data_IF_720447012790
#
_entry.id   IF_720447012790
#
_cell.length_a   1.000
_cell.length_b   1.000
_cell.length_c   1.000
_cell.angle_alpha   90.00
_cell.angle_beta   90.00
_cell.angle_gamma   90.00
#
_symmetry.space_group_name_H-M   'P 1'
#
loop_
_entity.id
_entity.type
_entity.pdbx_description
1 polymer ?
#
# COMPACT_ATOMS: atom_id res chain seq x y z
N UNK A 1 -10.09 -23.72 -19.61
CA UNK A 1 -9.79 -23.29 -20.73
C UNK A 1 -10.85 -24.51 -21.81
N UNK A 2 -12.22 -23.54 -21.54
CA UNK A 2 -12.30 -23.58 -23.36
C UNK A 2 -13.90 -22.87 -23.43
N UNK A 3 -13.59 -21.44 -23.89
CA UNK A 3 -14.62 -20.41 -23.66
C UNK A 3 -14.31 -19.50 -24.88
N UNK A 4 -13.05 -19.68 -25.84
CA UNK A 4 -12.39 -18.86 -27.29
C UNK A 4 -12.77 -19.43 -28.51
N UNK A 5 -13.85 -20.38 -28.71
CA UNK A 5 -13.75 -21.39 -29.56
C UNK A 5 -15.25 -20.40 -30.38
N UNK A 6 -16.13 -20.51 -30.01
CA UNK A 6 -17.43 -20.06 -29.97
C UNK A 6 -17.99 -18.48 -30.90
N UNK A 7 -16.95 -17.44 -30.92
CA UNK A 7 -17.12 -16.66 -32.09
C UNK A 7 -16.68 -16.35 -33.08
N UNK A 8 -16.28 -17.32 -33.81
CA UNK A 8 -15.33 -17.44 -35.12
C UNK A 8 -16.85 -17.76 -35.90
N UNK A 9 -17.53 -18.41 -35.62
CA UNK A 9 -18.40 -19.49 -36.42
C UNK A 9 -19.57 -18.54 -36.89
N UNK A 10 -19.58 -17.85 -36.64
CA UNK A 10 -20.89 -16.86 -36.48
C UNK A 10 -20.68 -15.83 -38.15
N UNK A 11 -19.59 -15.43 -38.24
CA UNK A 11 -19.24 -14.59 -39.17
C UNK A 11 -18.98 -15.35 -40.50
N UNK A 12 -18.81 -16.28 -40.94
CA UNK A 12 -18.21 -16.75 -42.31
C UNK A 12 -19.69 -17.27 -42.99
N UNK A 13 -20.55 -17.15 -43.30
CA UNK A 13 -22.16 -17.59 -43.95
C UNK A 13 -22.43 -16.25 -45.12
N UNK A 14 -21.98 -15.35 -45.11
CA UNK A 14 -22.31 -14.46 -46.25
C UNK A 14 -21.22 -13.40 -46.70
N UNK A 15 -20.18 -13.39 -47.31
CA UNK A 15 -19.42 -13.05 -48.11
C UNK A 15 -19.68 -13.85 -49.44
N UNK A 16 -19.77 -13.42 -50.58
CA UNK A 16 -19.56 -13.77 -52.13
C UNK A 16 -17.87 -14.35 -52.65
N UNK A 17 -17.90 -15.23 -53.30
CA UNK A 17 -16.47 -15.60 -53.62
C UNK A 17 -15.36 -14.67 -54.82
N UNK A 18 -15.43 -13.22 -54.57
CA UNK A 18 -14.29 -12.95 -55.09
C UNK A 18 -13.30 -12.22 -53.92
N UNK A 19 -13.53 -12.34 -52.81
CA UNK A 19 -12.57 -11.95 -51.75
C UNK A 19 -11.58 -12.79 -50.96
N UNK A 20 -11.81 -13.91 -51.32
CA UNK A 20 -10.47 -15.34 -51.09
C UNK A 20 -9.02 -14.97 -51.64
N UNK A 21 -8.61 -14.55 -53.23
CA UNK A 21 -7.47 -14.27 -53.14
C UNK A 21 -6.33 -13.14 -52.23
N UNK A 22 -7.45 -12.07 -51.68
CA UNK A 22 -6.19 -10.81 -51.41
C UNK A 22 -6.28 -11.16 -49.41
N UNK A 23 -6.82 -11.37 -49.02
CA UNK A 23 -6.49 -12.30 -47.46
C UNK A 23 -4.88 -13.32 -47.18
N UNK A 24 -4.77 -14.52 -48.47
CA UNK A 24 -4.34 -15.06 -48.60
C UNK A 24 -2.70 -14.33 -47.90
N UNK A 25 -2.43 -13.05 -48.65
CA UNK A 25 -1.03 -12.65 -48.82
C UNK A 25 -0.77 -11.69 -47.88
N UNK A 26 -2.03 -11.31 -46.94
CA UNK A 26 -2.22 -10.43 -45.63
C UNK A 26 -1.33 -11.39 -44.63
N UNK A 27 -2.05 -12.81 -44.57
CA UNK A 27 -1.75 -14.07 -43.42
C UNK A 27 0.17 -14.20 -43.67
N UNK A 28 0.22 -14.30 -44.61
CA UNK A 28 1.79 -14.92 -44.48
C UNK A 28 2.39 -13.42 -44.01
N UNK A 29 2.51 -12.00 -44.11
CA UNK A 29 2.93 -11.41 -43.31
C UNK A 29 3.14 -11.05 -42.22
N UNK A 30 2.49 -11.93 -41.50
CA UNK A 30 2.28 -11.34 -39.24
C UNK A 30 2.58 -12.76 -39.10
N UNK A 31 3.64 -13.84 -39.51
CA UNK A 31 4.21 -14.87 -38.85
C UNK A 31 5.73 -14.47 -38.29
N UNK A 32 5.85 -13.02 -38.26
CA UNK A 32 6.99 -12.49 -37.67
C UNK A 32 6.83 -13.38 -36.26
N UNK A 33 8.00 -13.61 -36.00
CA UNK A 33 7.90 -13.98 -34.30
C UNK A 33 7.87 -12.80 -33.73
N UNK A 34 6.57 -13.06 -33.25
CA UNK A 34 6.79 -12.38 -31.69
C UNK A 34 7.06 -13.58 -30.98
N UNK A 35 8.56 -13.38 -30.66
CA UNK A 35 9.27 -13.54 -29.16
C UNK A 35 8.06 -12.87 -28.13
N UNK A 36 7.45 -13.91 -27.46
CA UNK A 36 6.98 -13.63 -26.20
C UNK A 36 8.40 -12.37 -25.42
N UNK A 37 8.12 -11.57 -25.67
CA UNK A 37 9.22 -10.50 -24.81
C UNK A 37 8.72 -10.11 -23.28
N UNK A 38 9.84 -11.24 -22.75
CA UNK A 38 9.37 -11.28 -21.20
C UNK A 38 9.06 -9.48 -20.75
N UNK A 39 7.88 -10.52 -20.50
CA UNK A 39 6.94 -9.43 -19.91
C UNK A 39 7.89 -8.53 -18.56
N UNK A 40 8.34 -7.18 -18.74
CA UNK A 40 9.31 -6.27 -17.69
C UNK A 40 8.32 -6.21 -16.37
N UNK A 41 8.51 -6.78 -15.15
CA UNK A 41 7.82 -6.62 -14.23
C UNK A 41 7.65 -5.19 -13.78
N UNK A 42 6.72 -4.49 -13.25
CA UNK A 42 6.55 -3.38 -12.68
C UNK A 42 7.57 -3.31 -11.05
N UNK A 43 8.34 -2.40 -11.28
CA UNK A 43 9.11 -2.13 -10.06
C UNK A 43 8.11 -1.40 -8.98
N UNK A 44 8.59 -2.45 -7.72
CA UNK A 44 7.27 -1.48 -6.66
C UNK A 44 8.29 -1.33 -5.54
N UNK A 45 8.35 -0.03 -4.85
CA UNK A 45 8.30 0.12 -3.28
C UNK A 45 7.37 -0.15 -2.57
N UNK A 46 6.86 -0.65 -1.37
CA UNK A 46 6.40 -0.52 -0.38
C UNK A 46 6.23 0.11 1.00
N UNK A 47 6.17 1.32 1.16
CA UNK A 47 6.20 1.94 2.82
C UNK A 47 4.87 1.72 3.54
N UNK A 48 5.28 0.83 4.59
CA UNK A 48 4.49 0.74 5.42
C UNK A 48 4.28 1.12 6.85
N UNK A 49 3.16 1.46 7.58
CA UNK A 49 3.10 1.55 9.39
C UNK A 49 2.50 0.16 10.05
N UNK A 50 2.74 0.16 11.65
CA UNK A 50 2.17 -1.29 11.98
C UNK A 50 1.02 -1.14 12.27
N UNK A 51 0.00 -0.29 10.82
CA UNK A 51 -1.24 -0.95 10.79
C UNK A 51 -2.10 -2.02 10.54
N UNK A 52 -3.35 -2.38 10.98
CA UNK A 52 -3.66 -3.53 10.75
C UNK A 52 -3.96 -3.93 8.95
N UNK A 53 -4.10 -3.32 8.20
CA UNK A 53 -4.69 -3.14 6.74
C UNK A 53 -2.96 -2.99 6.17
N UNK A 54 -2.35 -2.20 6.31
CA UNK A 54 -0.93 -2.55 5.81
C UNK A 54 0.00 -3.95 6.06
N UNK A 55 -0.08 -4.27 7.45
CA UNK A 55 0.30 -5.85 7.46
C UNK A 55 -0.27 -6.94 6.42
N UNK A 56 -1.81 -6.70 6.78
CA UNK A 56 -2.62 -7.58 5.72
C UNK A 56 -2.28 -7.60 4.45
N UNK A 57 -1.95 -6.11 3.89
CA UNK A 57 -1.86 -5.81 2.36
C UNK A 57 -0.31 -6.24 2.30
N UNK A 58 0.37 -6.23 2.73
CA UNK A 58 2.04 -6.73 2.73
C UNK A 58 1.99 -8.37 2.16
N UNK A 59 0.67 -8.48 3.15
CA UNK A 59 0.67 -10.17 2.87
C UNK A 59 0.47 -10.81 1.94
N UNK A 60 -0.67 -9.94 1.40
CA UNK A 60 -1.18 -10.05 0.16
C UNK A 60 0.11 -9.29 -0.90
N UNK A 61 0.41 -8.22 -1.05
CA UNK A 61 1.54 -8.28 -2.03
C UNK A 61 2.58 -9.54 -1.75
N UNK A 62 3.17 -9.78 -0.75
CA UNK A 62 4.15 -10.65 -1.01
C UNK A 62 3.78 -12.12 -1.87
N UNK A 63 2.29 -12.53 -1.90
CA UNK A 63 1.66 -13.24 -3.04
C UNK A 63 1.57 -12.91 -4.12
N UNK A 64 1.36 -11.79 -4.75
CA UNK A 64 1.83 -11.15 -5.68
C UNK A 64 3.16 -10.97 -6.25
N UNK A 65 4.41 -11.57 -5.46
CA UNK A 65 5.44 -11.03 -6.05
C UNK A 65 6.01 -12.03 -7.37
N UNK A 66 5.79 -12.75 -7.67
CA UNK A 66 5.88 -13.06 -9.24
C UNK A 66 5.34 -12.72 -10.04
N UNK A 67 4.16 -11.63 -9.77
CA UNK A 67 4.23 -10.47 -10.87
C UNK A 67 5.14 -9.18 -10.73
N UNK A 68 5.43 -8.56 -9.93
CA UNK A 68 6.16 -7.43 -9.61
C UNK A 68 7.22 -7.73 -9.39
N UNK A 69 8.66 -6.90 -9.27
CA UNK A 69 9.64 -6.55 -8.99
C UNK A 69 9.50 -5.61 -7.65
N UNK A 70 9.95 -6.40 -6.17
CA UNK A 70 9.89 -5.29 -4.97
C UNK A 70 11.64 -4.92 -5.01
N UNK A 71 11.28 -3.75 -5.01
CA UNK A 71 12.19 -3.08 -4.77
C UNK A 71 13.23 -2.96 -3.27
N UNK A 72 12.31 -2.52 -2.59
CA UNK A 72 11.84 -2.09 -1.22
C UNK A 72 10.64 -2.72 -0.61
N UNK A 73 10.47 -3.12 0.57
CA UNK A 73 9.45 -3.16 1.75
C UNK A 73 10.06 -2.36 2.78
N UNK A 74 9.52 -1.17 3.34
CA UNK A 74 9.96 -0.55 4.37
C UNK A 74 8.88 0.33 5.34
N UNK A 75 9.91 -0.31 6.54
CA UNK A 75 8.89 -0.01 7.86
C UNK A 75 8.35 2.05 7.35
N UNK A 76 7.51 2.68 8.04
CA UNK A 76 7.30 3.57 8.02
C UNK A 76 6.56 4.79 8.97
N UNK A 77 6.12 5.69 8.94
CA UNK A 77 5.13 6.32 10.08
C UNK A 77 3.94 6.71 9.60
N UNK A 78 2.70 7.11 10.12
CA UNK A 78 2.30 8.14 10.21
C UNK A 78 1.26 8.87 11.34
N UNK A 79 0.16 9.66 10.99
CA UNK A 79 -0.36 10.40 12.39
C UNK A 79 -0.98 9.03 13.70
N UNK A 80 -1.47 8.21 12.62
CA UNK A 80 -1.45 6.72 13.33
C UNK A 80 -0.52 5.63 14.09
N UNK A 81 0.34 5.36 13.71
CA UNK A 81 1.32 5.11 13.86
C UNK A 81 2.98 5.74 13.64
N UNK A 82 3.48 5.61 14.97
CA UNK A 82 5.13 6.44 14.73
C UNK A 82 5.87 5.84 16.84
N UNK A 83 7.26 5.34 16.10
CA UNK A 83 7.79 4.93 17.02
C UNK A 83 8.32 5.47 18.13
N UNK A 84 8.30 6.65 18.14
CA UNK A 84 9.42 7.30 18.87
C UNK A 84 11.42 7.34 19.08
N UNK A 85 11.99 8.04 19.09
CA UNK A 85 13.21 8.22 19.28
C UNK A 85 14.12 7.54 20.04
N UNK A 86 13.19 6.80 20.97
CA UNK A 86 13.75 6.20 22.28
C UNK A 86 14.53 6.92 23.36
N UNK A 87 13.96 8.56 23.57
CA UNK A 87 15.40 9.32 24.03
C UNK A 87 14.32 10.10 24.78
N UNK A 88 12.87 9.66 24.80
CA UNK A 88 11.63 10.52 25.34
C UNK A 88 11.08 12.13 25.06
N UNK A 89 11.87 12.07 23.81
CA UNK A 89 10.90 13.27 23.09
C UNK A 89 9.81 13.38 23.14
N UNK A 90 8.92 13.97 23.10
CA UNK A 90 7.85 14.08 22.91
C UNK A 90 6.89 14.45 21.69
N UNK A 91 6.28 14.08 20.84
CA UNK A 91 5.59 14.74 19.90
C UNK A 91 4.45 15.61 20.16
N UNK A 92 3.91 16.68 19.26
CA UNK A 92 2.64 17.75 19.33
C UNK A 92 2.56 18.10 17.99
N UNK A 93 1.44 17.57 17.33
CA UNK A 93 1.45 18.38 16.27
C UNK A 93 -0.62 18.39 16.21
N UNK A 94 -1.04 19.45 16.30
CA UNK A 94 -2.18 20.17 16.20
C UNK A 94 -2.94 19.48 14.97
N UNK A 95 -4.29 18.76 15.66
CA UNK A 95 -5.35 18.33 14.71
C UNK A 95 -5.28 17.02 14.61
N UNK A 96 -4.00 16.34 14.76
CA UNK A 96 -3.92 15.08 14.75
C UNK A 96 -4.81 14.30 16.27
N UNK A 97 -5.27 12.55 15.81
CA UNK A 97 -5.77 11.85 16.57
C UNK A 97 -5.27 11.90 18.11
N UNK A 98 -4.53 11.92 18.38
CA UNK A 98 -4.00 11.69 19.52
C UNK A 98 -3.51 13.20 20.34
N UNK A 99 -3.57 14.26 19.93
CA UNK A 99 -4.07 15.19 20.33
C UNK A 99 -5.54 15.91 20.58
N UNK A 100 -6.32 15.67 19.46
CA UNK A 100 -7.74 15.75 19.91
C UNK A 100 -8.37 15.15 20.97
N UNK A 101 -7.76 13.96 21.57
CA UNK A 101 -8.56 13.47 22.21
C UNK A 101 -7.46 13.25 23.67
N UNK A 102 -6.49 14.46 23.54
CA UNK A 102 -5.47 14.82 24.89
C UNK A 102 -4.70 13.66 25.42
N UNK A 103 -4.70 12.65 24.24
CA UNK A 103 -3.66 11.34 24.88
C UNK A 103 -2.19 11.62 24.96
N UNK A 104 -2.00 13.12 24.57
CA UNK A 104 -0.77 13.18 24.52
C UNK A 104 -0.48 14.43 24.77
N UNK A 105 0.80 14.95 25.02
CA UNK A 105 1.95 14.14 24.46
C UNK A 105 2.77 13.58 24.75
N UNK A 106 2.96 12.63 23.63
CA UNK A 106 3.24 11.09 23.58
C UNK A 106 4.56 10.82 23.07
N UNK A 107 6.07 10.24 23.71
CA UNK A 107 7.20 9.30 22.67
C UNK A 107 6.72 8.37 22.24
N UNK A 108 6.06 8.03 22.14
CA UNK A 108 5.47 7.04 20.67
C UNK A 108 3.84 7.11 20.42
N UNK A 109 3.48 6.65 19.52
CA UNK A 109 2.20 6.56 19.04
C UNK A 109 1.60 4.91 18.63
N UNK A 110 1.12 3.74 19.53
CA UNK A 110 0.80 2.86 18.58
C UNK A 110 1.79 1.98 17.74
N UNK A 111 3.25 2.23 17.77
CA UNK A 111 4.34 1.63 17.33
C UNK A 111 4.94 1.00 18.13
N UNK A 112 4.78 -0.08 18.73
CA UNK A 112 5.91 -1.04 19.18
C UNK A 112 7.32 -0.83 19.07
N UNK A 113 8.19 -0.84 20.36
CA UNK A 113 9.54 -0.63 19.88
C UNK A 113 10.66 -2.14 19.05
N UNK A 114 9.62 -3.42 19.48
CA UNK A 114 9.87 -4.32 18.92
C UNK A 114 8.60 -4.61 17.81
N UNK A 115 8.25 -3.44 16.85
CA UNK A 115 7.97 -3.86 15.96
C UNK A 115 8.57 -4.77 14.77
N UNK A 116 8.28 -5.83 14.33
CA UNK A 116 8.49 -6.34 12.92
C UNK A 116 7.49 -6.54 11.76
N UNK A 117 6.75 -6.20 11.91
CA UNK A 117 5.83 -7.37 10.67
C UNK A 117 6.40 -7.38 9.54
N UNK A 118 7.23 -6.80 9.28
CA UNK A 118 7.23 -6.93 7.85
C UNK A 118 8.48 -8.29 7.64
N UNK A 119 9.28 -7.86 8.70
CA UNK A 119 10.22 -9.45 9.02
C UNK A 119 9.95 -10.35 8.76
N UNK A 120 8.85 -10.55 10.02
CA UNK A 120 7.61 -11.30 10.13
C UNK A 120 6.74 -12.20 9.24
N UNK A 121 6.25 -11.49 8.06
CA UNK A 121 5.78 -11.50 6.42
C UNK A 121 6.64 -12.25 5.98
N UNK A 122 8.19 -11.91 5.49
CA UNK A 122 9.07 -12.66 5.21
C UNK A 122 9.55 -13.53 5.41
N UNK A 123 9.94 -13.78 6.92
CA UNK A 123 9.53 -15.12 7.38
C UNK A 123 8.74 -16.41 7.37
N UNK A 124 7.50 -15.82 7.50
CA UNK A 124 6.22 -16.52 6.90
C UNK A 124 6.35 -17.23 5.77
N UNK A 125 6.40 -16.27 4.83
CA UNK A 125 6.60 -16.19 3.61
C UNK A 125 8.03 -17.48 2.95
N UNK A 126 8.98 -17.82 3.99
CA UNK A 126 10.23 -18.55 3.81
C UNK A 126 9.40 -19.72 4.33
N UNK A 127 9.02 -20.33 5.00
CA UNK A 127 8.04 -21.70 5.36
C UNK A 127 7.18 -21.96 4.21
N UNK A 128 6.70 -21.23 3.56
CA UNK A 128 5.75 -21.70 2.07
C UNK A 128 5.92 -21.33 0.77
N UNK A 129 7.42 -20.67 0.70
CA UNK A 129 7.94 -20.56 -0.76
C UNK A 129 8.04 -21.36 -1.48
N UNK A 130 8.57 -22.91 -1.14
CA UNK A 130 8.66 -23.87 -1.84
C UNK A 130 7.54 -24.33 -2.81
N UNK A 131 5.98 -24.31 -2.14
CA UNK A 131 4.81 -24.83 -2.45
C UNK A 131 4.14 -23.51 -3.22
N UNK A 132 4.84 -21.72 -3.09
CA UNK A 132 4.42 -21.08 -4.33
C UNK A 132 5.15 -21.61 -5.64
N UNK A 133 6.39 -21.27 -5.68
CA UNK A 133 7.24 -22.07 -6.36
C UNK A 133 6.86 -23.68 -7.36
N UNK A 134 6.02 -24.41 -7.17
CA UNK A 134 5.60 -25.30 -7.58
C UNK A 134 3.98 -24.56 -8.24
N UNK A 135 3.96 -23.58 -8.15
CA UNK A 135 2.42 -22.86 -9.09
C UNK A 135 3.17 -21.81 -9.96
N UNK A 136 4.01 -21.16 -9.45
CA UNK A 136 4.77 -19.92 -10.76
C UNK A 136 6.72 -20.01 -9.79
N UNK A 137 7.43 -20.28 -10.54
CA UNK A 137 8.86 -20.57 -10.63
C UNK A 137 9.36 -19.17 -10.16
N UNK A 138 8.72 -18.29 -10.79
CA UNK A 138 9.37 -16.80 -10.70
C UNK A 138 9.15 -16.41 -9.32
N UNK A 139 8.46 -16.77 -7.77
CA UNK A 139 8.66 -16.63 -6.44
C UNK A 139 10.18 -16.10 -6.47
N UNK A 140 10.18 -14.77 -6.09
CA UNK A 140 11.52 -14.64 -5.21
C UNK A 140 11.87 -15.55 -4.06
N UNK A 141 13.38 -15.36 -3.88
CA UNK A 141 13.90 -16.22 -2.55
C UNK A 141 13.49 -15.14 -1.50
N UNK A 142 13.57 -15.94 -0.37
CA UNK A 142 13.02 -15.32 0.89
C UNK A 142 13.91 -14.53 1.36
N UNK A 143 15.57 -14.56 1.24
CA UNK A 143 16.86 -13.78 1.27
C UNK A 143 16.50 -12.57 0.31
N UNK A 144 16.07 -12.50 -0.78
CA UNK A 144 16.09 -11.85 -2.17
C UNK A 144 15.16 -10.97 -1.19
N UNK A 145 13.79 -10.90 -0.58
CA UNK A 145 12.96 -10.46 -0.17
C UNK A 145 13.52 -9.93 0.80
N UNK A 146 14.15 -10.40 2.24
CA UNK A 146 14.47 -9.88 3.38
C UNK A 146 15.11 -8.78 2.83
N UNK A 147 16.35 -8.70 1.71
CA UNK A 147 17.11 -8.11 1.70
C UNK A 147 16.67 -6.43 1.18
N UNK A 148 15.48 -6.57 0.94
CA UNK A 148 14.38 -5.53 0.47
C UNK A 148 13.90 -4.77 1.66
N UNK A 149 14.34 -5.36 2.96
CA UNK A 149 13.65 -4.48 4.16
C UNK A 149 14.61 -3.43 4.50
N UNK A 150 14.08 -2.18 4.71
CA UNK A 150 14.73 -0.77 5.40
C UNK A 150 13.91 -0.36 6.08
N UNK A 151 14.60 0.52 6.70
CA UNK A 151 13.63 1.49 7.83
C UNK A 151 13.45 2.54 7.18
N UNK A 152 12.06 3.04 7.03
CA UNK A 152 12.52 4.30 6.84
C UNK A 152 12.08 5.46 8.49
N UNK A 153 11.57 6.71 7.76
CA UNK A 153 11.02 7.49 9.32
C UNK A 153 10.04 7.21 10.02
N UNK A 154 10.54 6.50 10.55
CA UNK A 154 9.54 6.15 11.68
C UNK A 154 9.10 6.46 13.31
N UNK A 155 10.21 7.54 13.40
CA UNK A 155 10.26 7.59 14.75
C UNK A 155 9.66 8.64 15.15
N UNK A 156 9.24 9.69 14.09
CA UNK A 156 7.65 10.27 14.54
C UNK A 156 6.54 10.87 13.00
N UNK A 157 5.72 11.31 13.47
CA UNK A 157 4.71 11.51 12.30
C UNK A 157 5.08 12.55 11.81
N UNK A 158 5.09 12.43 10.10
CA UNK A 158 5.78 13.61 9.19
C UNK A 158 7.13 14.07 9.55
N UNK A 159 8.13 13.82 10.42
CA UNK A 159 9.53 13.94 10.52
C UNK A 159 10.33 13.50 9.47
N UNK A 160 10.69 14.26 8.22
CA UNK A 160 11.44 13.89 7.81
C UNK A 160 12.83 14.62 7.33
N UNK A 161 13.14 15.08 8.20
CA UNK A 161 14.63 15.81 8.61
C UNK A 161 15.68 15.45 8.41
N UNK A 162 15.76 13.99 8.57
CA UNK A 162 17.13 12.87 8.67
C UNK A 162 16.80 11.65 7.56
N UNK A 163 17.88 11.87 7.15
CA UNK A 163 18.37 10.23 6.06
C UNK A 163 17.93 9.24 6.82
N UNK A 164 17.49 7.78 5.80
CA UNK A 164 17.65 6.70 7.03
C UNK A 164 17.67 6.17 5.08
N UNK A 165 18.10 4.33 5.49
CA UNK A 165 17.62 3.20 4.36
C UNK A 165 17.13 3.27 3.59
N UNK A 166 15.70 3.39 4.03
CA UNK A 166 14.40 3.52 3.51
C UNK A 166 14.63 4.75 2.35
N UNK A 167 14.77 5.70 2.99
CA UNK A 167 14.55 6.90 2.14
C UNK A 167 15.74 6.93 0.68
N UNK A 168 17.36 6.51 1.51
CA UNK A 168 18.43 6.67 0.85
C UNK A 168 18.24 5.37 -0.53
N UNK A 169 17.26 3.94 -0.31
CA UNK A 169 16.87 3.37 -1.46
C UNK A 169 16.14 3.77 -2.15
N UNK A 170 14.93 4.94 -2.21
CA UNK A 170 14.08 5.37 -2.54
C UNK A 170 15.20 6.08 -3.33
N UNK A 171 15.73 7.24 -3.45
CA UNK A 171 16.60 8.27 -3.71
C UNK A 171 17.38 7.13 -5.07
N UNK A 172 17.97 6.12 -4.36
CA UNK A 172 18.99 5.78 -5.22
C UNK A 172 18.22 5.19 -6.23
N UNK A 173 16.83 4.62 -6.33
CA UNK A 173 16.22 3.81 -7.26
C UNK A 173 15.66 4.54 -8.36
N UNK A 174 15.60 5.54 -7.69
CA UNK A 174 14.61 6.77 -8.48
C UNK A 174 16.00 7.35 -9.10
N UNK A 175 17.64 7.59 -9.38
CA UNK A 175 17.99 7.88 -9.93
C UNK A 175 18.76 7.21 -10.49
N UNK A 176 18.51 5.84 -10.54
CA UNK A 176 19.29 4.73 -11.14
C UNK A 176 19.15 4.98 -12.85
N UNK A 177 19.56 3.92 -13.86
CA UNK A 177 19.44 4.05 -14.84
C UNK A 177 18.58 3.11 -15.36
N UNK A 178 17.58 2.59 -14.56
CA UNK A 178 16.53 1.82 -14.87
C UNK A 178 15.50 2.69 -15.85
N UNK A 179 14.95 2.50 -17.13
CA UNK A 179 14.24 3.37 -18.08
C UNK A 179 12.65 3.52 -17.17
N UNK A 180 12.13 2.05 -16.82
CA UNK A 180 10.76 1.73 -16.15
C UNK A 180 10.42 3.02 -15.22
N UNK A 181 9.33 2.68 -14.61
CA UNK A 181 8.86 3.73 -13.52
C UNK A 181 8.66 2.98 -12.52
N UNK A 182 9.13 3.77 -11.51
CA UNK A 182 9.45 3.13 -9.88
C UNK A 182 7.76 3.47 -9.12
N UNK A 183 7.33 2.82 -9.11
CA UNK A 183 6.08 2.68 -7.96
C UNK A 183 5.94 2.90 -6.84
N UNK A 184 6.17 3.68 -6.05
CA UNK A 184 6.26 3.56 -4.45
C UNK A 184 4.61 3.92 -3.51
N UNK A 185 3.96 2.98 -3.47
CA UNK A 185 2.68 2.81 -2.58
C UNK A 185 3.09 3.63 -1.01
N UNK A 186 2.62 4.37 -0.68
CA UNK A 186 2.28 4.79 0.91
C UNK A 186 1.18 4.49 1.55
N UNK A 187 1.32 3.41 2.19
CA UNK A 187 -0.03 2.87 3.05
C UNK A 187 0.04 3.67 4.63
N UNK A 188 1.01 4.41 5.22
CA UNK A 188 1.06 4.81 6.31
C UNK A 188 1.31 6.75 5.83
N UNK A 189 2.29 7.27 6.60
CA UNK A 189 2.84 8.60 5.84
C UNK A 189 3.75 8.42 4.82
N UNK A 190 3.71 9.80 4.10
CA UNK A 190 5.01 9.73 2.84
C UNK A 190 6.30 10.41 3.44
N UNK A 191 6.27 10.88 5.36
CA UNK A 191 7.39 11.47 5.34
C UNK A 191 8.88 10.60 4.36
N UNK A 192 8.97 9.28 4.39
CA UNK A 192 10.25 8.58 3.75
C UNK A 192 10.67 8.95 2.68
N UNK A 193 9.53 9.17 1.20
CA UNK A 193 9.38 9.48 0.57
C UNK A 193 9.76 10.95 0.10
N UNK A 194 9.48 11.56 1.10
CA UNK A 194 9.34 13.29 1.19
C UNK A 194 11.26 13.32 1.20
N UNK A 195 11.57 12.84 2.11
CA UNK A 195 13.23 12.32 2.82
C UNK A 195 14.27 12.21 1.45
N UNK A 196 13.85 10.93 0.63
CA UNK A 196 14.44 10.64 -0.50
C UNK A 196 14.33 11.95 -1.59
N UNK A 197 13.35 12.61 -1.25
CA UNK A 197 12.91 13.69 -2.83
C UNK A 197 14.08 14.87 -2.00
N UNK A 198 13.95 15.39 -0.77
CA UNK A 198 14.32 16.04 -0.23
C UNK A 198 15.79 15.66 -0.04
N UNK A 199 16.67 14.61 0.24
CA UNK A 199 17.89 14.59 -0.41
C UNK A 199 18.15 14.28 -1.55
N UNK A 200 17.73 14.52 -2.41
CA UNK A 200 17.86 14.42 -4.57
C UNK A 200 18.24 16.04 -4.44
N UNK A 201 17.06 17.18 -4.01
CA UNK A 201 17.31 18.10 -4.29
C UNK A 201 18.38 18.71 -3.10
N UNK A 202 18.57 18.76 -1.86
CA UNK A 202 19.77 19.00 -0.88
C UNK A 202 20.90 18.68 -2.13
N UNK A 203 20.63 17.81 -2.75
CA UNK A 203 22.07 17.72 -3.25
C UNK A 203 22.63 18.11 -5.34
N UNK A 204 21.26 18.16 -5.72
CA UNK A 204 21.29 18.85 -7.14
C UNK A 204 20.86 20.07 -7.51
N UNK A 205 19.88 20.60 -6.26
CA UNK A 205 18.97 22.11 -7.02
C UNK A 205 20.17 23.15 -7.32
N UNK A 206 21.05 23.10 -7.01
CA UNK A 206 22.73 24.19 -6.96
C UNK A 206 23.28 23.68 -8.40
N UNK A 207 23.38 22.74 -8.77
CA UNK A 207 24.09 22.02 -9.80
C UNK A 207 23.18 22.43 -11.29
N UNK A 208 24.47 22.48 -11.91
CA UNK A 208 23.61 22.28 -13.65
C UNK A 208 23.00 20.95 -14.16
N UNK A 209 22.73 20.00 -13.01
CA UNK A 209 22.45 19.18 -13.49
C UNK A 209 20.56 19.22 -12.97
N UNK A 210 20.44 20.18 -12.08
CA UNK A 210 18.94 20.09 -11.06
C UNK A 210 17.90 20.26 -12.59
N UNK A 211 17.88 20.36 -13.88
CA UNK A 211 16.71 20.49 -14.27
C UNK A 211 16.25 18.73 -15.42
N UNK A 212 17.58 18.56 -15.41
CA UNK A 212 17.62 16.82 -15.79
C UNK A 212 17.19 16.19 -15.00
N UNK A 213 17.99 16.30 -13.37
CA UNK A 213 17.23 15.51 -12.34
C UNK A 213 15.73 15.45 -12.17
N UNK A 214 15.44 16.96 -12.17
CA UNK A 214 14.12 17.29 -11.74
C UNK A 214 13.27 16.27 -12.48
N UNK A 215 13.35 16.16 -14.46
CA UNK A 215 12.36 15.96 -15.28
C UNK A 215 13.19 14.36 -14.88
N UNK A 216 14.23 13.78 -14.57
CA UNK A 216 14.20 12.30 -14.45
C UNK A 216 13.32 12.01 -13.53
N UNK A 217 13.09 12.42 -11.93
CA UNK A 217 12.27 12.51 -11.01
C UNK A 217 11.10 12.47 -11.26
N UNK A 218 10.35 13.50 -12.16
CA UNK A 218 9.19 13.22 -12.27
C UNK A 218 8.45 12.53 -13.32
N UNK A 219 9.20 11.76 -14.33
CA UNK A 219 9.14 11.05 -15.36
C UNK A 219 9.14 9.60 -14.42
N UNK A 220 9.96 9.03 -13.75
CA UNK A 220 9.94 7.95 -13.28
C UNK A 220 9.25 7.86 -12.11
N UNK A 221 9.28 8.44 -10.76
CA UNK A 221 8.42 8.42 -9.76
C UNK A 221 6.96 8.69 -9.79
N UNK A 222 6.25 7.23 -9.48
CA UNK A 222 5.07 7.44 -9.30
C UNK A 222 4.49 6.90 -7.88
N UNK A 223 4.38 8.40 -7.15
CA UNK A 223 3.50 7.51 -5.59
C UNK A 223 1.87 7.54 -5.69
N UNK A 224 1.83 6.08 -4.98
CA UNK A 224 0.32 5.62 -4.66
C UNK A 224 0.13 5.87 -3.27
N UNK A 225 -0.10 6.93 -2.80
CA UNK A 225 -0.50 7.29 -0.88
C UNK A 225 -2.04 6.48 -0.76
N UNK A 226 -2.10 5.98 0.26
CA UNK A 226 -3.32 5.53 1.41
C UNK A 226 -3.88 7.12 1.55
N UNK A 227 -3.60 8.32 0.99
CA UNK A 227 -3.93 9.64 1.02
C UNK A 227 -2.99 9.68 1.70
N UNK A 228 -2.89 11.56 2.66
CA UNK A 228 -1.20 11.88 2.88
C UNK A 228 -1.43 11.61 4.44
N UNK A 229 -1.41 11.03 5.08
CA UNK A 229 -1.36 10.23 6.36
C UNK A 229 -0.76 11.15 7.52
N UNK A 230 0.41 11.91 6.83
CA UNK A 230 1.19 12.93 7.94
C UNK A 230 1.53 14.16 7.48
N UNK A 231 0.62 14.49 6.34
CA UNK A 231 0.81 15.68 5.58
C UNK A 231 2.00 16.37 5.23
N UNK A 232 2.67 15.54 5.02
CA UNK A 232 4.34 15.78 3.73
C UNK A 232 3.90 15.35 2.50
N UNK A 233 2.60 15.12 2.09
CA UNK A 233 2.40 15.48 0.95
C UNK A 233 2.07 16.80 0.44
N UNK A 234 1.29 17.31 0.99
CA UNK A 234 0.56 18.78 1.03
C UNK A 234 1.98 19.95 1.36
N UNK A 235 3.01 19.33 2.42
CA UNK A 235 3.62 20.26 2.97
C UNK A 235 4.95 20.41 2.30
N UNK A 236 5.66 19.06 1.13
CA UNK A 236 6.81 19.63 0.88
C UNK A 236 6.81 18.52 -0.34
N UNK A 237 5.88 17.33 -1.04
CA UNK A 237 6.05 16.66 -2.23
C UNK A 237 5.60 17.67 -2.83
N UNK A 238 3.89 18.29 -2.55
CA UNK A 238 3.24 18.93 -3.99
C UNK A 238 4.11 20.22 -3.99
N UNK A 239 4.28 21.03 -3.40
CA UNK A 239 5.07 22.20 -3.82
C UNK A 239 6.19 22.74 -4.87
N UNK A 240 6.83 21.21 -3.51
CA UNK A 240 8.73 21.40 -4.72
C UNK A 240 8.78 20.39 -5.32
N UNK A 241 7.98 19.28 -5.81
CA UNK A 241 7.88 18.49 -6.81
C UNK A 241 6.79 18.59 -8.22
N UNK A 242 6.06 19.33 -8.12
CA UNK A 242 4.70 19.31 -9.15
C UNK A 242 4.70 18.50 -10.27
N UNK A 243 5.74 18.08 -10.77
CA UNK A 243 5.86 17.44 -11.83
C UNK A 243 5.68 15.45 -11.57
N UNK A 244 6.00 15.30 -10.26
CA UNK A 244 5.76 13.79 -9.56
C UNK A 244 4.61 13.23 -9.49
N UNK A 245 4.04 12.19 -10.49
CA UNK A 245 2.40 11.59 -10.64
C UNK A 245 2.55 10.59 -9.12
N UNK A 246 1.27 11.60 -8.52
CA UNK A 246 0.45 10.75 -7.80
C UNK A 246 -1.44 10.20 -8.12
N UNK A 247 -1.27 9.06 -7.56
CA UNK A 247 -2.11 8.67 -7.79
C UNK A 247 -2.83 8.11 -6.74
N UNK A 248 -4.16 9.11 -5.67
CA UNK A 248 -4.85 8.34 -4.64
C UNK A 248 -5.32 7.60 -4.91
N UNK A 249 -5.37 6.53 -4.48
CA UNK A 249 -6.71 5.35 -4.29
C UNK A 249 -7.49 5.40 -3.50
N UNK A 250 -8.51 5.58 -4.45
CA UNK A 250 -10.34 5.71 -3.82
C UNK A 250 -10.78 4.79 -4.25
N UNK A 251 -10.49 3.38 -3.89
CA UNK A 251 -11.22 2.18 -4.52
C UNK A 251 -12.03 1.73 -2.80
N UNK A 252 -12.25 0.19 -3.34
CA UNK A 252 -13.50 0.13 -2.04
C UNK A 252 -12.60 -0.10 -0.84
N UNK A 253 -13.25 0.42 -0.15
CA UNK A 253 -12.49 0.85 1.58
C UNK A 253 -12.61 -0.54 2.50
N UNK A 254 -11.92 -0.66 3.43
CA UNK A 254 -11.44 -1.72 3.97
C UNK A 254 -12.92 -2.30 5.09
N UNK A 255 -13.16 -3.84 5.18
CA UNK A 255 -13.49 -4.37 6.26
C UNK A 255 -14.78 -4.05 6.72
N UNK A 256 -14.81 -3.17 8.02
CA UNK A 256 -16.12 -2.32 8.40
C UNK A 256 -16.69 -1.44 7.18
N UNK A 257 -15.93 -0.80 6.93
CA UNK A 257 -16.26 0.27 5.82
C UNK A 257 -16.79 0.06 4.92
N UNK A 258 -16.76 -1.00 4.15
CA UNK A 258 -16.82 -2.03 3.11
C UNK A 258 -18.31 -2.54 3.12
N UNK A 259 -18.61 -3.02 4.62
CA UNK A 259 -19.48 -3.62 4.93
C UNK A 259 -21.03 -2.59 4.57
N UNK A 260 -20.87 -1.13 4.64
CA UNK A 260 -22.00 -0.40 4.46
C UNK A 260 -21.90 -0.12 2.87
N UNK A 261 -20.98 -0.28 2.47
CA UNK A 261 -21.12 -0.04 0.72
C UNK A 261 -21.70 -1.61 -0.17
N UNK A 262 -21.03 -1.93 0.36
CA UNK A 262 -21.18 -3.38 -0.64
C UNK A 262 -22.93 -3.98 -0.38
N UNK A 263 -22.94 -4.70 -1.30
CA UNK A 263 -24.71 -5.73 -1.71
C UNK A 263 -24.50 -6.23 -0.25
N UNK A 264 -25.72 -6.89 0.05
CA UNK A 264 -26.14 -7.68 1.08
C UNK A 264 -25.81 -9.14 0.75
N UNK A 265 -25.11 -9.95 -0.38
CA UNK A 265 -25.02 -11.22 -0.46
C UNK A 265 -22.87 -11.23 -0.70
N UNK A 266 -22.44 -10.13 -0.70
CA UNK A 266 -21.01 -9.52 -0.56
C UNK A 266 -20.15 -9.78 0.76
N UNK A 267 -21.33 -8.96 1.97
CA UNK A 267 -21.07 -8.57 2.90
C UNK A 267 -20.42 -9.56 4.07
N UNK A 268 -21.04 -10.90 4.02
CA UNK A 268 -20.53 -12.02 4.79
C UNK A 268 -19.12 -11.94 4.99
N UNK A 269 -18.51 -12.18 3.33
CA UNK A 269 -16.83 -12.16 2.93
C UNK A 269 -15.87 -11.21 3.93
N UNK A 270 -16.68 -10.04 4.13
CA UNK A 270 -15.90 -8.98 4.84
C UNK A 270 -16.15 -8.92 6.34
N UNK A 271 -16.67 -9.91 6.73
CA UNK A 271 -16.77 -9.85 8.59
C UNK A 271 -15.20 -10.89 8.91
N UNK A 272 -15.40 -10.33 10.42
CA UNK A 272 -14.29 -10.71 11.03
C UNK A 272 -14.12 -12.49 10.73
N UNK A 273 -15.18 -13.06 11.18
CA UNK A 273 -15.70 -14.28 11.34
C UNK A 273 -15.45 -15.34 10.19
N UNK A 274 -15.79 -14.70 8.93
CA UNK A 274 -15.33 -14.93 7.66
C UNK A 274 -13.72 -14.86 7.68
N UNK A 275 -12.70 -14.00 7.42
CA UNK A 275 -11.60 -14.11 8.07
C UNK A 275 -10.69 -14.61 8.58
N UNK A 276 -11.02 -14.96 9.68
CA UNK A 276 -10.80 -15.51 11.27
C UNK A 276 -10.72 -17.58 10.66
N UNK A 277 -11.88 -17.47 9.79
CA UNK A 277 -12.10 -19.08 8.95
C UNK A 277 -11.63 -19.42 8.13
N UNK A 278 -11.16 -18.41 6.87
CA UNK A 278 -11.10 -18.38 5.72
C UNK A 278 -9.78 -18.14 5.07
N UNK A 279 -9.06 -17.13 6.05
CA UNK A 279 -7.88 -16.77 6.39
C UNK A 279 -6.66 -16.63 7.36
N UNK A 280 -6.96 -16.76 8.17
CA UNK A 280 -6.01 -16.82 9.60
C UNK A 280 -6.00 -18.46 9.31
N UNK A 281 -6.63 -19.82 9.60
CA UNK A 281 -6.41 -21.24 9.33
C UNK A 281 -5.96 -21.51 7.98
N UNK A 282 -5.65 -20.70 7.48
CA UNK A 282 -4.45 -21.17 6.03
C UNK A 282 -3.13 -21.42 6.15
N UNK A 283 -2.40 -21.42 7.10
CA UNK A 283 -0.86 -21.55 7.35
C UNK A 283 -0.03 -20.63 7.50
N UNK A 284 1.09 -20.15 7.24
CA UNK A 284 2.30 -19.48 7.92
C UNK A 284 2.01 -17.93 7.79
N UNK A 285 1.21 -17.85 6.68
CA UNK A 285 1.03 -16.26 6.28
C UNK A 285 0.05 -16.17 6.80
N UNK A 286 -1.29 -16.74 6.63
CA UNK A 286 -2.98 -16.27 6.87
C UNK A 286 -2.70 -16.13 8.78
N UNK A 287 -1.57 -17.09 9.24
CA UNK A 287 -1.90 -16.25 10.85
C UNK A 287 -1.30 -15.67 11.36
N UNK A 288 -0.76 -14.69 10.30
CA UNK A 288 -0.62 -13.48 10.41
C UNK A 288 -1.36 -12.36 10.19
N UNK A 289 -2.49 -12.95 9.64
CA UNK A 289 -3.54 -11.54 8.96
C UNK A 289 -4.53 -11.18 10.36
N UNK A 290 -3.98 -9.94 10.40
CA UNK A 290 -4.97 -9.34 11.21
C UNK A 290 -6.75 -9.22 11.46
N UNK A 291 -7.42 -9.12 12.12
CA UNK A 291 -8.88 -9.46 12.23
C UNK A 291 -9.55 -8.23 12.99
N UNK A 292 -10.17 -7.35 12.49
CA UNK A 292 -11.03 -6.92 13.35
C UNK A 292 -12.12 -7.35 14.11
N UNK A 293 -12.69 -7.69 15.31
CA UNK A 293 -13.42 -7.71 15.71
C UNK A 293 -14.68 -6.68 15.81
N UNK A 294 -15.74 -7.49 15.51
CA UNK A 294 -17.16 -6.56 15.30
C UNK A 294 -17.39 -5.64 16.12
N UNK A 295 -17.05 -4.56 15.55
CA UNK A 295 -17.22 -3.28 16.84
C UNK A 295 -16.05 -3.18 17.89
N UNK A 296 -15.22 -4.02 16.92
CA UNK A 296 -13.46 -4.19 18.45
C UNK A 296 -12.65 -3.57 17.52
N UNK A 297 -11.43 -2.64 17.60
CA UNK A 297 -10.54 -2.67 17.28
C UNK A 297 -8.96 -3.65 16.52
N UNK A 298 -9.36 -4.60 17.99
CA UNK A 298 -8.65 -5.46 17.25
C UNK A 298 -9.16 -7.07 18.63
N UNK A 299 -8.84 -8.06 17.80
CA UNK A 299 -9.22 -9.87 18.31
C UNK A 299 -8.51 -9.46 19.79
N UNK A 300 -8.88 -10.02 20.73
CA UNK A 300 -8.52 -10.02 22.42
C UNK A 300 -7.21 -10.77 22.21
N UNK A 301 -5.95 -10.49 22.53
CA UNK A 301 -4.47 -11.61 22.27
C UNK A 301 -4.16 -11.32 21.11
N UNK A 302 -4.26 -10.47 20.34
CA UNK A 302 -3.13 -9.76 19.34
C UNK A 302 -2.54 -9.73 19.86
N UNK A 303 -1.07 -10.25 19.21
CA UNK A 303 0.43 -10.12 19.97
C UNK A 303 1.03 -8.72 19.11
N UNK A 304 0.25 -8.03 18.47
CA UNK A 304 0.83 -6.65 18.10
C UNK A 304 -0.20 -5.27 19.08
N UNK A 305 -1.05 -5.99 19.87
CA UNK A 305 -1.67 -5.03 20.68
C UNK A 305 -0.84 -4.00 21.70
N UNK A 306 -0.10 -3.13 21.33
CA UNK A 306 0.89 -2.82 22.31
C UNK A 306 -0.12 -2.04 23.42
N UNK A 307 -1.03 -1.25 22.94
CA UNK A 307 -1.43 -0.48 24.03
C UNK A 307 -2.48 -1.36 24.34
N UNK A 308 -2.71 -2.03 24.58
CA UNK A 308 -3.81 -3.23 24.91
C UNK A 308 -5.61 -2.68 24.76
N UNK A 309 -5.22 -1.88 23.90
CA UNK A 309 -6.35 -2.03 22.93
C UNK A 309 -7.67 -3.39 22.04
N UNK A 310 -6.90 -4.12 22.16
CA UNK A 310 -7.75 -5.60 21.77
C UNK A 310 -8.48 -6.04 22.79
N UNK A 311 -10.11 -6.38 21.88
CA UNK A 311 -10.71 -7.05 22.54
C UNK A 311 -11.96 -5.60 22.88
N UNK A 312 -11.85 -3.93 23.20
CA UNK A 312 -12.32 -3.17 23.12
C UNK A 312 -13.40 -3.10 22.21
N UNK A 313 -14.63 -2.93 22.61
CA UNK A 313 -15.50 -2.13 21.39
C UNK A 313 -15.23 -0.84 21.05
N UNK A 314 -15.36 -0.34 19.75
CA UNK A 314 -15.58 0.95 19.64
C UNK A 314 -16.33 2.08 20.31
N UNK A 315 -17.55 1.69 21.45
CA UNK A 315 -17.58 2.40 22.53
C UNK A 315 -17.33 2.69 23.37
N UNK A 316 -16.76 1.72 23.71
CA UNK A 316 -15.37 1.59 24.99
C UNK A 316 -14.36 2.65 24.76
N UNK A 317 -13.59 2.16 23.53
CA UNK A 317 -12.77 3.31 23.71
C UNK A 317 -12.83 4.54 22.83
N UNK A 318 -14.46 5.03 22.57
CA UNK A 318 -14.93 6.38 22.74
C UNK A 318 -14.68 6.58 24.04
N UNK A 319 -15.05 5.81 24.91
CA UNK A 319 -14.90 6.44 26.39
C UNK A 319 -13.69 6.92 26.83
N UNK A 320 -12.61 6.30 26.44
CA UNK A 320 -11.61 6.16 26.94
C UNK A 320 -10.30 7.08 26.23
N UNK A 321 -11.20 8.06 25.61
CA UNK A 321 -10.67 8.84 24.68
C UNK A 321 -10.10 8.99 23.34
N UNK A 322 -10.03 7.59 23.02
CA UNK A 322 -9.92 7.52 21.17
C UNK A 322 -11.00 7.76 20.21
N UNK A 323 -10.50 7.96 19.10
CA UNK A 323 -11.24 8.35 18.06
C UNK A 323 -11.23 7.04 17.41
N UNK A 324 -12.05 6.43 16.78
CA UNK A 324 -12.88 5.69 16.58
C UNK A 324 -13.86 5.68 15.70
N UNK A 325 -13.19 5.15 14.23
CA UNK A 325 -13.81 4.95 12.94
C UNK A 325 -15.31 4.06 13.42
N UNK A 326 -16.18 4.51 12.78
CA UNK A 326 -17.31 4.00 13.37
C UNK A 326 -17.77 4.29 12.23
N UNK A 327 -18.46 3.15 11.28
CA UNK A 327 -19.29 3.28 9.94
C UNK A 327 -20.61 4.23 9.96
N UNK A 328 -20.69 5.45 9.03
CA UNK A 328 -21.15 5.84 9.31
C UNK A 328 -22.62 5.03 9.61
N UNK A 329 -23.48 5.59 10.66
CA UNK A 329 -25.51 4.87 10.69
C UNK A 329 -25.58 5.16 9.85
N UNK A 330 -26.37 4.40 8.96
CA UNK A 330 -27.30 4.46 7.79
C UNK A 330 -28.57 5.87 8.37
N UNK A 331 -28.59 7.12 7.73
CA UNK A 331 -29.74 8.07 8.37
C UNK A 331 -30.47 7.13 7.34
N UNK A 332 -31.85 6.66 7.67
CA UNK A 332 -32.72 6.53 7.65
C UNK A 332 -33.33 8.00 6.83
N UNK A 333 -33.07 7.06 5.43
CA UNK A 333 -33.99 8.16 4.17
C UNK A 333 -33.27 8.99 3.49
N UNK A 334 -31.63 9.29 3.16
CA UNK A 334 -31.89 10.41 2.26
C UNK A 334 -30.29 9.47 1.11
N UNK A 335 -30.35 9.09 0.09
CA UNK A 335 -28.77 8.63 -0.57
C UNK A 335 -27.91 10.16 -0.99
N UNK A 336 -27.13 10.44 0.28
CA UNK A 336 -26.26 11.00 -0.32
C UNK A 336 -25.19 10.42 -1.12
N UNK A 337 -24.70 10.91 -2.43
CA UNK A 337 -23.55 11.24 -3.07
C UNK A 337 -22.48 12.13 -2.57
N UNK A 338 -21.81 11.41 -1.67
CA UNK A 338 -20.63 12.15 -0.87
C UNK A 338 -19.47 12.45 -1.82
N UNK A 339 -19.03 13.51 -2.25
CA UNK A 339 -17.89 14.03 -2.76
C UNK A 339 -16.80 13.60 -2.21
N UNK A 340 -15.67 12.51 -2.37
CA UNK A 340 -14.49 12.93 -1.57
C UNK A 340 -13.84 13.91 -0.70
N UNK A 341 -13.83 14.65 -0.92
CA UNK A 341 -13.51 15.93 0.27
C UNK A 341 -14.21 16.39 1.25
N UNK A 342 -15.17 15.49 1.44
CA UNK A 342 -15.68 16.00 2.83
C UNK A 342 -15.29 14.88 4.19
N UNK A 343 -14.24 13.91 3.89
CA UNK A 343 -13.42 13.44 4.48
C UNK A 343 -12.65 14.25 5.46
N UNK A 344 -12.07 14.90 5.27
CA UNK A 344 -11.18 15.60 5.98
C UNK A 344 -11.36 17.51 6.99
N UNK A 345 -12.63 17.41 6.27
CA UNK A 345 -13.31 19.07 6.21
C UNK A 345 -14.73 19.13 7.70
N UNK A 346 -14.91 18.02 8.29
CA UNK A 346 -16.09 17.62 9.06
C UNK A 346 -14.88 17.88 10.49
N UNK A 347 -14.74 19.09 10.82
CA UNK A 347 -14.79 19.47 12.48
C UNK A 347 -13.94 20.79 12.36
N UNK A 348 -14.46 22.02 11.71
CA UNK A 348 -13.97 23.10 12.39
C UNK A 348 -15.20 23.88 13.46
#
# INVERSE_FOLDING_TARGET
MPRRIALAHFMLKHMGSCTLALMALVAVAVSGNQSEGETVKPRVVITADPELDDNNTIIRAILYSSDVRFEGLIYASSQFHWRGDGKGTTQYIPGREYMRLELCPCTSWRFSPDEHFIDNIVDAYAKVHQNLKVHDPDYPSPEELKSKIKWGNVDFDGDFSKETDGSSLIKSLVLDDDPGPLYVTAQGGESTIARALKSIYDQYAKTPQWEAIREKVSRKLVIIPSGDQDGTGAAYIHPNWPGVLEYEFSGINFGYIAQDQLAPEVKPYFTPEWTQKNVRSRGPLGDLYRVWGDGKQMMKGDKTDYFGLSGHTSEQLKKMGYMVWMPPQPRRGVPRRRRHTDFYQSDR
#
